data_IF_043346366757
#
_entry.id   IF_043346366757
#
_cell.length_a   1.000
_cell.length_b   1.000
_cell.length_c   1.000
_cell.angle_alpha   90.00
_cell.angle_beta   90.00
_cell.angle_gamma   90.00
#
_symmetry.space_group_name_H-M   'P 1'
#
loop_
_entity.id
_entity.type
_entity.pdbx_description
1 polymer ?
#
# COMPACT_ATOMS: atom_id res chain seq x y z
N UNK A 1 -3.99 -7.77 8.60
CA UNK A 1 -4.17 -7.63 7.11
C UNK A 1 -2.95 -8.37 6.44
N UNK A 2 -2.91 -9.31 5.63
CA UNK A 2 -1.53 -9.34 4.82
C UNK A 2 -0.86 -8.71 4.01
N UNK A 3 -1.19 -7.39 3.92
CA UNK A 3 0.12 -5.96 3.38
C UNK A 3 0.82 -5.80 4.31
N UNK A 4 0.26 -5.44 5.41
CA UNK A 4 0.57 -4.69 6.71
C UNK A 4 1.84 -5.63 7.68
N UNK A 5 1.03 -6.88 7.34
CA UNK A 5 2.27 -7.95 8.31
C UNK A 5 3.56 -8.49 7.41
N UNK A 6 3.21 -8.07 5.80
CA UNK A 6 4.63 -7.95 5.16
C UNK A 6 5.79 -7.00 5.23
N UNK A 7 4.78 -5.60 5.68
CA UNK A 7 5.85 -4.52 5.59
C UNK A 7 6.28 -4.44 7.34
N UNK A 8 5.35 -4.73 8.15
CA UNK A 8 6.22 -5.12 9.66
C UNK A 8 7.12 -6.60 9.71
N UNK A 9 7.14 -7.15 8.78
CA UNK A 9 8.02 -8.27 8.67
C UNK A 9 9.38 -7.64 7.84
N UNK A 10 9.27 -6.77 7.05
CA UNK A 10 10.40 -6.12 6.26
C UNK A 10 10.83 -5.27 7.37
N UNK A 11 10.26 -4.92 8.46
CA UNK A 11 11.08 -4.07 9.65
C UNK A 11 10.55 -2.61 8.86
N UNK A 12 10.06 -2.25 8.01
CA UNK A 12 9.80 -1.18 7.51
C UNK A 12 7.93 -0.25 8.23
N UNK A 13 8.98 0.83 8.73
CA UNK A 13 7.92 1.70 9.04
C UNK A 13 6.78 2.50 8.53
N UNK A 14 5.56 2.43 8.57
CA UNK A 14 4.28 2.99 7.46
C UNK A 14 3.40 3.74 8.52
N UNK A 15 2.53 4.31 7.10
CA UNK A 15 1.61 5.47 7.74
C UNK A 15 -0.08 4.51 7.18
N UNK A 16 -0.56 4.04 8.44
CA UNK A 16 -2.15 3.46 7.80
C UNK A 16 -3.12 5.04 7.67
N UNK A 17 -3.82 5.09 6.88
CA UNK A 17 -4.60 6.19 6.00
C UNK A 17 -5.73 4.98 6.71
N UNK A 18 -7.09 5.41 7.80
CA UNK A 18 -8.10 4.70 7.85
C UNK A 18 -9.13 5.13 7.17
N UNK A 19 -9.81 5.02 6.29
CA UNK A 19 -10.84 5.30 5.23
C UNK A 19 -12.50 4.69 5.76
N UNK A 20 -12.37 3.76 6.32
CA UNK A 20 -13.82 3.34 7.10
C UNK A 20 -14.58 4.22 8.40
N UNK A 21 -16.07 3.63 7.41
CA UNK A 21 -16.54 5.16 7.97
C UNK A 21 -16.39 6.88 7.54
N UNK A 22 -15.41 7.16 6.59
CA UNK A 22 -14.82 8.58 6.00
C UNK A 22 -15.08 8.34 4.33
N UNK A 23 -16.05 8.49 3.95
CA UNK A 23 -17.02 8.69 2.63
C UNK A 23 -15.61 9.59 1.98
N UNK A 24 -15.77 10.72 2.40
CA UNK A 24 -14.95 11.72 1.81
C UNK A 24 -13.40 11.24 1.51
N UNK A 25 -12.77 10.79 2.68
CA UNK A 25 -11.46 10.61 2.67
C UNK A 25 -11.43 9.01 1.66
N UNK A 26 -12.17 8.32 1.94
CA UNK A 26 -12.02 6.96 1.26
C UNK A 26 -12.41 7.66 -0.76
N UNK A 27 -13.19 9.03 -1.16
CA UNK A 27 -13.24 9.40 -2.33
C UNK A 27 -11.80 9.77 -2.50
N UNK A 28 -11.41 10.78 -1.87
CA UNK A 28 -9.96 11.17 -2.49
C UNK A 28 -9.28 10.21 -2.83
N UNK A 29 -8.58 9.22 -1.65
CA UNK A 29 -7.98 8.30 -1.88
C UNK A 29 -7.79 7.28 -3.27
N UNK A 30 -9.63 6.72 -3.28
CA UNK A 30 -9.81 6.36 -4.34
C UNK A 30 -9.48 7.20 -5.87
N UNK A 31 -9.36 8.55 -5.69
CA UNK A 31 -9.41 9.37 -6.91
C UNK A 31 -7.96 9.47 -7.26
N UNK A 32 -6.93 9.89 -5.80
CA UNK A 32 -5.62 9.01 -6.24
C UNK A 32 -5.03 8.19 -6.69
N UNK A 33 -5.55 6.98 -6.24
CA UNK A 33 -5.58 5.28 -6.48
C UNK A 33 -5.91 5.38 -7.76
N UNK A 34 -6.93 5.79 -8.59
CA UNK A 34 -7.67 5.67 -9.88
C UNK A 34 -8.20 3.96 -9.71
N UNK A 35 -8.55 3.83 -8.74
CA UNK A 35 -8.87 2.36 -7.71
C UNK A 35 -9.62 2.55 -6.04
N UNK A 36 -10.74 2.21 -6.43
CA UNK A 36 -11.93 2.14 -5.00
C UNK A 36 -11.84 0.76 -3.99
N UNK A 37 -10.77 -0.11 -4.22
CA UNK A 37 -10.97 -1.78 -3.89
C UNK A 37 -9.73 -0.63 -2.11
N UNK A 38 -9.88 -1.53 -0.90
CA UNK A 38 -8.70 -1.07 -0.15
C UNK A 38 -8.08 -2.64 -0.30
N UNK A 39 -6.56 -2.95 0.42
CA UNK A 39 -6.12 -1.71 0.54
C UNK A 39 -5.66 -0.86 -0.87
N UNK A 40 -4.90 -0.03 -0.70
CA UNK A 40 -3.92 0.87 -1.45
C UNK A 40 -2.76 1.38 -0.92
N UNK A 41 -1.37 0.93 -1.63
CA UNK A 41 -0.25 0.92 -1.19
C UNK A 41 0.56 1.81 -2.21
N UNK A 42 0.93 2.80 -1.27
CA UNK A 42 1.96 3.84 -1.69
C UNK A 42 3.54 3.63 -1.47
N UNK A 43 4.55 3.64 -1.79
CA UNK A 43 5.55 3.89 -1.50
C UNK A 43 6.87 4.94 -1.93
N UNK A 44 6.23 5.79 -0.90
CA UNK A 44 7.02 7.35 -1.57
C UNK A 44 5.94 7.99 -2.44
N UNK A 45 5.94 8.82 -2.89
CA UNK A 45 5.08 8.55 -4.25
C UNK A 45 5.04 7.85 -4.95
N UNK A 46 4.89 6.59 -5.00
CA UNK A 46 4.84 5.86 -6.22
C UNK A 46 3.78 4.84 -5.77
N UNK A 47 2.50 5.00 -6.41
CA UNK A 47 1.24 4.15 -5.56
C UNK A 47 1.88 2.29 -6.77
N UNK A 48 2.10 1.50 -6.04
CA UNK A 48 1.89 0.17 -5.86
C UNK A 48 1.00 -0.53 -6.34
N UNK A 49 -0.46 -0.34 -5.73
CA UNK A 49 -1.64 -0.58 -6.01
C UNK A 49 -2.30 -1.31 -4.73
N UNK A 50 -3.01 -2.85 -4.93
CA UNK A 50 -3.34 -3.87 -3.77
C UNK A 50 -2.32 -4.72 -3.02
N UNK A 51 -3.14 -5.35 -2.23
CA UNK A 51 -1.84 -6.04 -1.86
C UNK A 51 -1.47 -7.39 -2.63
N UNK A 52 -1.78 -7.81 -3.55
CA UNK A 52 -1.46 -8.55 -4.68
C UNK A 52 -0.22 -7.82 -5.62
N UNK A 53 -0.35 -7.07 -5.82
CA UNK A 53 0.94 -6.18 -6.53
C UNK A 53 2.02 -5.60 -5.54
N UNK A 54 1.35 -5.25 -4.14
CA UNK A 54 2.74 -6.04 -3.24
C UNK A 54 3.15 -6.67 -3.24
N UNK A 55 2.86 -8.09 -2.74
CA UNK A 55 3.34 -9.75 -2.88
C UNK A 55 3.62 -10.08 -4.05
N UNK A 56 3.29 -9.14 -5.62
CA UNK A 56 3.83 -9.61 -6.42
C UNK A 56 5.35 -8.60 -6.72
N UNK A 57 5.68 -7.89 -6.01
CA UNK A 57 7.14 -7.08 -6.09
C UNK A 57 7.85 -7.86 -5.17
N UNK A 58 7.34 -8.58 -4.04
CA UNK A 58 8.39 -9.58 -3.36
C UNK A 58 8.39 -10.80 -3.38
N UNK A 59 8.11 -11.35 -4.44
CA UNK A 59 8.18 -12.40 -4.94
C UNK A 59 9.26 -12.30 -5.99
N UNK A 60 8.97 -11.15 -7.17
CA UNK A 60 9.87 -10.89 -7.97
C UNK A 60 11.27 -9.98 -7.28
N UNK A 61 11.52 -10.06 -6.09
CA UNK A 61 12.89 -9.57 -5.30
C UNK A 61 13.08 -8.75 -5.78
N UNK A 62 11.94 -7.35 -5.47
CA UNK A 62 11.92 -6.09 -6.26
C UNK A 62 11.02 -5.60 -5.12
N UNK A 63 10.69 -5.37 -4.21
CA UNK A 63 9.72 -4.69 -3.19
C UNK A 63 11.44 -4.20 -1.97
N UNK A 64 12.06 -4.89 -1.65
CA UNK A 64 13.17 -4.57 -1.14
C UNK A 64 14.04 -2.82 -1.62
N UNK A 65 14.12 -3.12 -2.54
CA UNK A 65 15.02 -2.31 -3.73
C UNK A 65 14.28 -0.81 -3.43
N UNK A 66 12.75 -0.49 -3.59
CA UNK A 66 11.29 -0.04 -3.53
C UNK A 66 11.36 0.68 -2.32
N UNK A 67 11.80 0.13 -1.13
CA UNK A 67 11.74 0.43 0.41
C UNK A 67 12.81 1.07 1.04
N UNK A 68 14.13 1.20 0.38
CA UNK A 68 15.13 1.56 0.68
C UNK A 68 15.46 2.80 0.31
N UNK A 69 14.12 3.64 0.23
CA UNK A 69 14.42 5.25 -0.73
C UNK A 69 13.39 5.67 0.09
#
# INVERSE_FOLDING_TARGET
MRAKALLEKKGVAFEEIKVDGKPQVRAEMAQKAGRTSVPQIWIGAKHIGGCDDLFALERAGKLDALLLV
#
